data_IF_406302281036
#
_entry.id   IF_406302281036
#
_cell.length_a   1.000
_cell.length_b   1.000
_cell.length_c   1.000
_cell.angle_alpha   90.00
_cell.angle_beta   90.00
_cell.angle_gamma   90.00
#
_symmetry.space_group_name_H-M   'P 1'
#
loop_
_entity.id
_entity.type
_entity.pdbx_description
1 polymer ?
#
# COMPACT_ATOMS: atom_id res chain seq x y z
N UNK A 1 -16.74 -5.60 -33.70
CA UNK A 1 -17.53 -5.96 -32.50
C UNK A 1 -16.19 -7.43 -32.39
N UNK A 2 -15.27 -6.75 -31.27
CA UNK A 2 -14.42 -7.89 -30.53
C UNK A 2 -14.92 -8.14 -29.04
N UNK A 3 -15.10 -9.23 -28.82
CA UNK A 3 -15.98 -9.87 -27.09
C UNK A 3 -14.50 -9.63 -26.85
N UNK A 4 -14.75 -8.72 -25.75
CA UNK A 4 -13.37 -9.05 -25.12
C UNK A 4 -13.70 -10.14 -23.84
N UNK A 5 -13.18 -11.21 -24.13
CA UNK A 5 -12.96 -12.43 -23.18
C UNK A 5 -12.30 -11.81 -21.70
N UNK A 6 -13.60 -12.34 -21.05
CA UNK A 6 -13.17 -12.32 -19.44
C UNK A 6 -12.31 -13.20 -18.77
N UNK A 7 -11.14 -12.88 -19.23
CA UNK A 7 -9.93 -13.52 -18.40
C UNK A 7 -10.32 -13.48 -16.89
N UNK A 8 -10.22 -15.10 -16.30
CA UNK A 8 -10.32 -15.20 -14.76
C UNK A 8 -9.39 -14.32 -13.82
N UNK A 9 -9.59 -13.57 -12.99
CA UNK A 9 -8.71 -12.93 -12.38
C UNK A 9 -7.82 -13.85 -11.57
N UNK A 10 -6.63 -14.19 -12.23
CA UNK A 10 -5.74 -15.27 -11.36
C UNK A 10 -4.52 -14.42 -10.79
N UNK A 11 -4.11 -14.39 -9.37
CA UNK A 11 -3.72 -13.76 -9.12
C UNK A 11 -2.33 -14.47 -9.41
N UNK A 12 -1.34 -14.29 -10.21
CA UNK A 12 0.17 -14.75 -10.32
C UNK A 12 0.37 -14.64 -8.54
N UNK A 13 1.09 -15.81 -8.52
CA UNK A 13 1.50 -15.57 -7.22
C UNK A 13 3.20 -17.14 -7.16
N UNK A 14 3.70 -16.71 -6.13
CA UNK A 14 4.94 -17.55 -6.17
C UNK A 14 5.26 -18.82 -7.11
N UNK A 15 4.41 -19.89 -6.27
CA UNK A 15 4.19 -21.09 -7.06
C UNK A 15 4.09 -21.34 -8.28
N UNK A 16 3.22 -20.14 -8.69
CA UNK A 16 2.94 -20.40 -10.26
C UNK A 16 3.72 -19.88 -11.07
N UNK A 17 4.83 -18.58 -10.67
CA UNK A 17 5.47 -17.88 -11.13
C UNK A 17 7.09 -18.93 -11.18
N UNK A 18 7.30 -19.48 -10.07
CA UNK A 18 8.21 -20.60 -10.10
C UNK A 18 8.01 -21.76 -11.42
N UNK A 19 6.68 -22.02 -11.50
CA UNK A 19 6.52 -23.21 -12.36
C UNK A 19 6.32 -22.59 -13.94
N UNK A 20 6.00 -21.60 -14.17
CA UNK A 20 6.34 -20.92 -15.33
C UNK A 20 7.57 -20.84 -15.72
N UNK A 21 8.71 -20.17 -14.68
CA UNK A 21 10.21 -19.65 -15.22
C UNK A 21 10.49 -21.62 -15.86
N UNK A 22 10.37 -22.39 -15.02
CA UNK A 22 10.92 -23.61 -14.92
C UNK A 22 10.50 -24.42 -16.48
N UNK A 23 8.83 -24.06 -16.62
CA UNK A 23 8.57 -24.52 -17.88
C UNK A 23 9.03 -23.99 -19.29
N UNK A 24 9.17 -22.45 -19.37
CA UNK A 24 9.79 -22.11 -19.72
C UNK A 24 11.27 -21.93 -20.43
N UNK A 25 12.04 -22.42 -19.12
CA UNK A 25 13.63 -22.57 -19.73
C UNK A 25 13.82 -24.15 -19.92
N UNK A 26 12.95 -25.00 -19.38
CA UNK A 26 13.02 -26.53 -19.90
C UNK A 26 12.36 -26.28 -21.55
N UNK A 27 11.57 -25.52 -21.80
CA UNK A 27 11.36 -25.72 -23.70
C UNK A 27 12.44 -24.53 -24.09
N UNK A 28 12.86 -23.46 -23.50
CA UNK A 28 13.52 -22.71 -24.26
C UNK A 28 15.45 -23.42 -24.30
N UNK A 29 15.58 -24.06 -23.67
CA UNK A 29 16.67 -25.26 -23.58
C UNK A 29 16.87 -26.42 -25.08
N UNK A 30 15.70 -26.44 -25.53
CA UNK A 30 15.40 -27.40 -26.34
C UNK A 30 15.11 -28.78 -25.80
N UNK A 31 14.57 -29.39 -24.69
CA UNK A 31 14.37 -30.34 -23.95
C UNK A 31 12.62 -31.08 -24.41
N UNK A 32 12.27 -30.09 -25.19
CA UNK A 32 11.11 -30.99 -25.95
C UNK A 32 10.00 -31.09 -24.48
N UNK A 33 9.98 -31.05 -23.28
CA UNK A 33 9.28 -31.26 -22.52
C UNK A 33 8.12 -31.46 -22.40
N UNK A 34 7.24 -33.33 -22.25
CA UNK A 34 5.61 -33.19 -21.84
C UNK A 34 5.82 -32.96 -20.93
N UNK A 35 4.25 -33.13 -20.54
CA UNK A 35 3.74 -32.51 -19.28
C UNK A 35 4.66 -33.31 -18.31
N UNK A 36 4.54 -35.02 -18.23
CA UNK A 36 5.21 -35.56 -17.02
C UNK A 36 6.77 -35.04 -16.84
N UNK A 37 7.45 -34.87 -17.57
CA UNK A 37 8.77 -34.36 -17.52
C UNK A 37 8.50 -33.28 -16.90
N UNK A 38 7.77 -32.41 -17.51
CA UNK A 38 7.60 -30.98 -16.47
C UNK A 38 7.19 -31.16 -15.21
N UNK A 39 6.08 -31.85 -14.70
CA UNK A 39 6.24 -32.00 -13.47
C UNK A 39 7.53 -32.69 -12.86
N UNK A 40 7.98 -33.93 -13.39
CA UNK A 40 9.58 -34.25 -12.81
C UNK A 40 10.29 -33.22 -12.31
N UNK A 41 10.40 -32.18 -13.43
CA UNK A 41 11.64 -30.71 -13.36
C UNK A 41 11.43 -30.15 -11.95
N UNK A 42 9.87 -29.63 -12.23
CA UNK A 42 9.22 -28.69 -10.99
C UNK A 42 9.28 -29.35 -9.51
N UNK A 43 9.18 -30.64 -9.22
CA UNK A 43 9.33 -31.39 -8.13
C UNK A 43 11.08 -31.19 -7.76
N UNK A 44 11.86 -31.86 -8.55
CA UNK A 44 13.30 -31.49 -8.58
C UNK A 44 14.13 -30.05 -7.80
N UNK A 45 13.58 -29.76 -8.57
CA UNK A 45 13.80 -28.03 -8.56
C UNK A 45 13.45 -27.48 -7.40
N UNK A 46 12.38 -27.33 -7.19
CA UNK A 46 11.34 -26.86 -5.89
C UNK A 46 11.95 -27.47 -4.61
N UNK A 47 11.94 -28.95 -4.29
CA UNK A 47 11.89 -29.99 -3.62
C UNK A 47 10.27 -30.54 -3.11
N UNK A 48 9.37 -29.78 -3.95
CA UNK A 48 8.00 -30.55 -3.55
C UNK A 48 7.55 -31.59 -3.86
N UNK A 49 6.66 -32.27 -2.91
CA UNK A 49 6.70 -34.03 -3.48
C UNK A 49 5.56 -33.95 -4.49
N UNK A 50 5.09 -33.13 -5.12
CA UNK A 50 4.03 -33.28 -6.49
C UNK A 50 3.38 -31.75 -7.04
N UNK A 51 3.13 -32.16 -7.88
CA UNK A 51 2.05 -30.99 -8.86
C UNK A 51 1.21 -31.98 -9.71
N UNK A 52 -0.29 -31.50 -9.96
CA UNK A 52 -0.98 -31.63 -10.98
C UNK A 52 -1.19 -31.93 -12.62
N UNK A 53 -1.15 -32.58 -13.52
CA UNK A 53 -1.28 -32.97 -14.24
C UNK A 53 -2.06 -31.12 -15.17
N UNK A 54 -3.23 -31.28 -14.40
CA UNK A 54 -3.93 -29.82 -14.83
C UNK A 54 -3.30 -28.87 -14.66
N UNK A 55 -2.63 -28.26 -13.34
CA UNK A 55 -1.80 -26.82 -13.11
C UNK A 55 -0.83 -27.37 -13.98
N UNK A 56 -0.01 -27.72 -14.74
CA UNK A 56 1.14 -27.57 -15.55
C UNK A 56 0.32 -27.25 -17.24
N UNK A 57 -1.02 -28.27 -17.68
CA UNK A 57 -1.51 -27.46 -18.50
C UNK A 57 -2.13 -25.95 -18.72
N UNK A 58 -3.09 -25.52 -17.10
CA UNK A 58 -3.14 -24.64 -17.05
C UNK A 58 -1.92 -23.15 -17.14
N UNK A 59 -0.51 -23.69 -16.38
CA UNK A 59 0.47 -22.79 -16.60
C UNK A 59 0.54 -22.87 -18.35
N UNK A 60 1.05 -23.31 -18.99
CA UNK A 60 1.31 -23.38 -20.65
C UNK A 60 0.11 -22.97 -21.43
N UNK A 61 -1.32 -23.29 -20.90
CA UNK A 61 -2.46 -22.15 -21.91
C UNK A 61 -2.00 -21.02 -21.30
N UNK A 62 -1.51 -20.39 -20.02
CA UNK A 62 -1.13 -19.23 -19.69
C UNK A 62 -0.32 -18.60 -20.21
N UNK A 63 1.22 -18.97 -20.30
CA UNK A 63 2.22 -19.03 -21.39
C UNK A 63 1.80 -18.37 -22.75
N UNK A 64 0.78 -19.20 -23.46
CA UNK A 64 -0.05 -18.85 -24.55
C UNK A 64 -0.84 -17.82 -24.65
N UNK A 65 -1.49 -17.75 -23.86
CA UNK A 65 -2.99 -16.76 -23.76
C UNK A 65 -2.38 -15.72 -23.25
N UNK A 66 -1.70 -15.19 -21.70
CA UNK A 66 -1.31 -14.42 -21.51
C UNK A 66 -0.11 -13.64 -21.99
N UNK A 67 0.85 -14.40 -21.99
CA UNK A 67 2.13 -14.07 -22.74
C UNK A 67 2.61 -13.92 -23.44
N UNK A 68 1.59 -14.39 -24.22
CA UNK A 68 1.79 -14.84 -25.56
C UNK A 68 2.63 -15.57 -26.69
N UNK A 69 3.17 -16.46 -25.79
CA UNK A 69 4.65 -16.77 -26.02
C UNK A 69 3.45 -18.04 -27.61
N UNK A 70 5.15 -18.19 -28.08
CA UNK A 70 4.43 -18.85 -29.63
C UNK A 70 5.01 -20.49 -29.31
N UNK A 71 4.14 -20.82 -28.69
CA UNK A 71 4.29 -22.16 -27.99
C UNK A 71 3.42 -23.67 -28.96
N UNK A 72 3.92 -24.09 -29.37
CA UNK A 72 3.28 -25.39 -29.79
C UNK A 72 4.04 -26.88 -29.40
N UNK A 73 3.13 -27.86 -29.70
CA UNK A 73 3.90 -29.19 -29.40
C UNK A 73 3.84 -29.80 -30.80
N UNK A 74 5.47 -30.66 -30.11
CA UNK A 74 6.07 -31.40 -31.49
C UNK A 74 5.53 -33.04 -31.60
N UNK A 75 4.67 -33.51 -32.26
CA UNK A 75 4.36 -34.81 -31.96
C UNK A 75 5.39 -35.96 -32.13
N UNK A 76 6.39 -35.60 -33.27
CA UNK A 76 7.49 -36.15 -33.73
C UNK A 76 8.69 -36.74 -32.01
N UNK A 77 8.73 -34.89 -31.48
CA UNK A 77 9.36 -35.08 -30.85
C UNK A 77 8.94 -34.91 -29.12
N UNK A 78 7.40 -35.54 -29.43
CA UNK A 78 6.81 -35.83 -28.12
C UNK A 78 6.95 -34.61 -26.70
N UNK A 79 6.79 -33.47 -27.32
CA UNK A 79 7.32 -32.32 -26.46
C UNK A 79 6.50 -31.00 -26.50
N UNK A 80 6.94 -30.12 -25.84
CA UNK A 80 6.56 -28.57 -26.00
C UNK A 80 7.62 -27.49 -26.62
N UNK A 81 7.60 -26.95 -27.46
CA UNK A 81 8.49 -26.09 -27.81
C UNK A 81 8.32 -24.64 -28.46
N UNK A 82 9.07 -23.39 -28.53
CA UNK A 82 8.67 -22.56 -28.88
C UNK A 82 8.99 -22.28 -30.60
N UNK A 83 8.16 -21.96 -31.51
CA UNK A 83 8.64 -22.17 -33.14
C UNK A 83 8.87 -20.50 -33.25
N UNK A 84 9.52 -19.54 -32.66
CA UNK A 84 10.11 -18.40 -32.81
C UNK A 84 11.42 -18.96 -31.57
N UNK A 85 12.56 -18.56 -31.74
CA UNK A 85 13.54 -19.00 -31.28
C UNK A 85 14.10 -17.76 -30.55
N UNK A 86 13.69 -16.63 -30.83
CA UNK A 86 14.27 -15.34 -30.33
C UNK A 86 12.82 -15.04 -29.18
N UNK A 87 12.04 -15.64 -28.73
CA UNK A 87 11.11 -15.18 -28.02
C UNK A 87 11.55 -15.64 -26.91
N UNK A 88 11.35 -14.86 -25.73
CA UNK A 88 11.53 -14.81 -24.36
C UNK A 88 10.88 -14.34 -23.28
N UNK A 89 10.56 -15.21 -22.04
CA UNK A 89 9.61 -14.96 -20.80
C UNK A 89 10.09 -13.53 -20.64
N UNK A 90 9.00 -12.47 -20.58
CA UNK A 90 9.35 -10.90 -19.99
C UNK A 90 10.46 -10.98 -18.41
N UNK A 91 10.32 -11.64 -17.46
CA UNK A 91 10.91 -12.38 -16.28
C UNK A 91 12.15 -12.30 -17.26
N UNK A 92 13.05 -12.72 -17.75
CA UNK A 92 14.32 -13.06 -18.39
C UNK A 92 14.51 -12.11 -19.01
N UNK A 93 14.02 -10.89 -19.57
CA UNK A 93 14.65 -9.48 -19.92
C UNK A 93 14.40 -8.57 -18.49
N UNK A 94 14.67 -8.68 -17.34
CA UNK A 94 14.97 -7.66 -16.13
C UNK A 94 16.18 -8.23 -16.03
N UNK A 95 16.57 -6.54 -16.48
CA UNK A 95 17.88 -5.88 -16.42
C UNK A 95 18.54 -5.89 -14.56
N UNK A 96 19.97 -6.24 -14.54
CA UNK A 96 20.55 -5.63 -13.55
C UNK A 96 20.29 -4.31 -12.65
N UNK A 97 19.87 -3.35 -13.73
CA UNK A 97 19.38 -2.16 -13.25
C UNK A 97 17.79 -2.22 -12.86
N UNK A 98 17.69 -2.92 -13.32
CA UNK A 98 15.22 -2.99 -12.99
C UNK A 98 15.71 -3.64 -11.68
N UNK A 99 16.52 -4.91 -11.36
CA UNK A 99 16.81 -5.71 -10.03
C UNK A 99 16.72 -4.93 -9.22
N UNK A 100 17.39 -3.65 -9.32
CA UNK A 100 18.15 -2.88 -8.42
C UNK A 100 17.02 -1.87 -7.68
N UNK A 101 16.49 -1.38 -8.63
CA UNK A 101 14.93 -0.60 -8.29
C UNK A 101 13.82 -1.16 -8.13
N UNK A 102 13.87 -2.86 -8.27
CA UNK A 102 12.80 -3.62 -7.08
C UNK A 102 13.07 -3.55 -5.99
N UNK A 103 14.09 -3.70 -5.71
CA UNK A 103 14.98 -3.86 -4.46
C UNK A 103 14.56 -2.29 -3.37
N UNK A 104 15.24 -1.73 -3.97
CA UNK A 104 15.13 -0.13 -3.91
C UNK A 104 13.55 0.40 -3.49
N UNK A 105 12.91 -0.01 -4.21
CA UNK A 105 11.33 -0.08 -3.73
C UNK A 105 10.45 -0.87 -2.52
N UNK A 106 11.29 -2.00 -2.50
CA UNK A 106 11.53 -3.03 -1.48
C UNK A 106 11.67 -2.30 -0.06
N UNK A 107 12.85 -1.05 -0.34
CA UNK A 107 13.42 -1.04 0.82
C UNK A 107 12.67 0.40 1.35
N UNK A 108 12.11 1.01 0.11
CA UNK A 108 11.14 2.18 0.19
C UNK A 108 9.96 1.88 0.99
N UNK A 109 9.81 0.57 0.78
CA UNK A 109 7.93 -0.01 1.50
C UNK A 109 8.84 -0.75 2.61
N UNK A 110 9.79 -0.63 3.51
CA UNK A 110 9.85 -1.40 4.52
C UNK A 110 9.33 -0.88 5.45
N UNK A 111 8.90 0.74 5.70
CA UNK A 111 8.18 0.81 6.88
C UNK A 111 6.91 0.30 6.84
N UNK A 112 5.87 -0.43 6.05
CA UNK A 112 4.96 -1.00 5.94
C UNK A 112 5.22 -2.53 6.08
N UNK A 113 6.45 -3.09 7.12
CA UNK A 113 7.03 -4.34 7.54
C UNK A 113 6.17 -4.45 7.96
N UNK A 114 5.77 -6.23 8.37
CA UNK A 114 4.57 -6.55 9.45
C UNK A 114 3.24 -6.40 8.64
N UNK A 115 3.14 -5.59 7.41
CA UNK A 115 1.39 -5.87 6.92
C UNK A 115 1.37 -6.72 5.78
N UNK A 116 0.57 -7.61 5.60
CA UNK A 116 0.47 -8.75 4.29
C UNK A 116 0.71 -8.17 3.39
N UNK A 117 0.33 -6.76 3.11
CA UNK A 117 0.89 -6.62 1.34
C UNK A 117 2.45 -6.37 1.20
N UNK A 118 2.52 -5.69 2.21
CA UNK A 118 4.39 -5.53 2.36
C UNK A 118 5.20 -7.37 2.00
N UNK A 119 4.60 -8.11 2.82
CA UNK A 119 4.82 -9.10 2.83
C UNK A 119 4.91 -9.88 1.46
N UNK A 120 3.60 -9.90 0.76
CA UNK A 120 3.22 -10.31 -0.50
C UNK A 120 4.08 -9.88 -1.74
N UNK A 121 4.43 -8.39 -1.61
CA UNK A 121 4.95 -7.77 -2.87
C UNK A 121 6.80 -7.93 -2.33
N UNK A 122 7.28 -8.02 -0.96
CA UNK A 122 8.58 -8.44 -1.05
C UNK A 122 8.63 -10.20 -1.21
N UNK A 123 8.08 -11.42 -0.99
CA UNK A 123 7.71 -12.58 -1.83
C UNK A 123 8.24 -12.42 -3.17
N UNK A 124 7.79 -11.61 -3.76
CA UNK A 124 7.47 -11.62 -5.51
C UNK A 124 8.64 -11.18 -6.01
N UNK A 125 9.26 -9.86 -5.24
CA UNK A 125 10.55 -9.01 -5.46
C UNK A 125 12.05 -10.43 -5.05
N UNK A 126 11.32 -10.80 -3.86
CA UNK A 126 12.31 -11.71 -3.63
C UNK A 126 12.94 -12.64 -4.57
N UNK A 127 11.80 -13.04 -5.18
CA UNK A 127 11.42 -14.20 -6.33
C UNK A 127 12.46 -13.66 -7.52
N UNK A 128 12.07 -12.56 -8.39
CA UNK A 128 12.60 -11.78 -8.87
C UNK A 128 13.79 -11.52 -8.73
N UNK A 129 14.48 -10.94 -7.60
CA UNK A 129 15.86 -10.93 -7.36
C UNK A 129 16.93 -12.01 -7.43
N UNK A 130 15.66 -13.71 -6.75
CA UNK A 130 16.76 -14.63 -6.59
C UNK A 130 17.13 -15.25 -8.09
N UNK A 131 16.07 -15.61 -8.74
CA UNK A 131 15.79 -15.89 -10.35
C UNK A 131 17.13 -15.12 -11.19
N UNK A 132 17.53 -14.29 -11.01
CA UNK A 132 18.37 -13.88 -11.80
C UNK A 132 19.98 -13.94 -11.39
N UNK A 133 20.33 -14.71 -10.37
CA UNK A 133 21.19 -14.78 -9.89
C UNK A 133 22.11 -13.71 -9.32
N UNK A 134 20.96 -12.19 -9.27
CA UNK A 134 21.82 -11.01 -8.92
C UNK A 134 22.52 -10.73 -7.83
N UNK A 135 23.50 -11.33 -6.84
CA UNK A 135 23.62 -11.41 -5.93
C UNK A 135 22.99 -9.66 -5.41
N UNK A 136 22.98 -9.44 -3.93
CA UNK A 136 22.88 -8.55 -3.44
C UNK A 136 23.47 -7.11 -3.26
N UNK A 137 23.54 -6.53 -4.62
CA UNK A 137 24.44 -5.52 -4.80
C UNK A 137 24.41 -4.74 -3.86
N UNK A 138 25.66 -4.12 -3.53
CA UNK A 138 26.42 -3.38 -2.46
C UNK A 138 25.71 -1.77 -2.61
N UNK A 139 25.22 -1.70 -3.74
CA UNK A 139 24.63 -0.02 -3.85
C UNK A 139 23.32 -0.24 -3.20
N UNK A 140 22.26 -1.39 -2.62
CA UNK A 140 21.36 -1.59 -1.65
C UNK A 140 21.85 -1.18 -0.33
N UNK A 141 22.67 -1.30 -0.19
CA UNK A 141 23.20 -1.04 1.76
C UNK A 141 23.35 0.41 1.80
N UNK A 142 23.31 1.28 0.28
CA UNK A 142 23.56 2.95 0.65
C UNK A 142 22.14 3.23 0.36
N UNK A 143 21.16 2.34 0.70
CA UNK A 143 19.66 3.20 0.47
C UNK A 143 18.91 2.81 1.61
N UNK A 144 18.88 3.56 2.84
CA UNK A 144 18.34 3.43 4.35
C UNK A 144 17.03 4.47 4.08
N UNK A 145 15.96 3.56 4.61
CA UNK A 145 14.42 4.15 5.22
C UNK A 145 14.68 4.61 6.77
N UNK A 146 14.24 5.61 7.42
CA UNK A 146 14.33 5.79 8.63
C UNK A 146 13.48 4.81 9.35
N UNK A 147 13.91 4.43 10.26
CA UNK A 147 13.35 3.42 11.17
C UNK A 147 11.83 4.03 11.68
N UNK A 148 10.43 3.29 11.50
CA UNK A 148 9.27 3.70 11.92
C UNK A 148 9.08 3.02 13.05
N UNK A 149 7.71 3.52 13.97
CA UNK A 149 6.86 2.26 14.53
C UNK A 149 6.59 1.54 13.79
N UNK A 150 6.44 -0.14 14.01
CA UNK A 150 5.39 -0.62 13.25
C UNK A 150 4.15 -0.93 13.48
N UNK A 151 2.90 -1.44 12.94
CA UNK A 151 2.04 -2.14 13.48
C UNK A 151 1.65 -3.14 12.80
N UNK A 152 1.57 -3.93 13.96
CA UNK A 152 1.25 -5.75 13.36
C UNK A 152 -0.37 -5.57 12.58
N UNK A 153 -0.62 -6.44 11.78
CA UNK A 153 -1.52 -6.92 11.06
C UNK A 153 -1.99 -8.14 11.05
N UNK A 154 -3.52 -8.75 11.24
CA UNK A 154 -4.01 -9.76 11.53
C UNK A 154 -3.99 -10.19 10.05
N UNK A 155 -3.21 -11.01 9.17
CA UNK A 155 -3.48 -11.81 8.30
C UNK A 155 -5.14 -12.02 7.46
N UNK A 156 -5.53 -12.75 8.91
CA UNK A 156 -7.05 -13.07 8.46
C UNK A 156 -7.65 -11.78 8.30
N UNK A 157 -7.92 -10.70 9.17
CA UNK A 157 -8.33 -9.22 9.07
C UNK A 157 -8.27 -8.95 7.41
N UNK A 158 -7.00 -9.18 7.14
CA UNK A 158 -6.55 -8.73 6.28
C UNK A 158 -7.08 -9.24 4.60
N UNK A 159 -6.84 -10.95 4.74
CA UNK A 159 -7.78 -11.20 3.49
C UNK A 159 -9.12 -11.34 3.32
N UNK A 160 -9.81 -11.13 4.55
CA UNK A 160 -11.66 -10.61 4.42
C UNK A 160 -11.42 -9.80 4.03
N UNK A 161 -10.80 -8.76 4.64
CA UNK A 161 -11.31 -7.16 3.72
C UNK A 161 -11.22 -6.90 2.55
N UNK A 162 -9.60 -7.65 2.20
CA UNK A 162 -9.27 -7.85 0.37
C UNK A 162 -10.86 -8.48 0.02
N UNK A 163 -10.85 -9.67 0.33
CA UNK A 163 -12.36 -10.14 -0.27
C UNK A 163 -13.63 -8.99 -0.31
N UNK A 164 -13.72 -8.43 0.97
CA UNK A 164 -14.76 -7.65 1.23
C UNK A 164 -14.52 -6.31 -0.01
N UNK A 165 -14.11 -5.76 0.05
CA UNK A 165 -13.32 -4.69 -1.42
C UNK A 165 -13.80 -5.30 -2.53
N UNK A 166 -12.58 -6.57 -3.04
CA UNK A 166 -12.92 -6.80 -4.42
C UNK A 166 -14.51 -7.25 -4.53
N UNK A 167 -15.07 -7.76 -4.07
CA UNK A 167 -16.92 -8.15 -4.01
C UNK A 167 -17.73 -7.32 -3.67
N UNK A 168 -17.46 -5.87 -3.37
CA UNK A 168 -18.21 -5.41 -2.61
C UNK A 168 -19.23 -5.57 -1.41
N UNK A 169 -18.58 -6.41 -0.57
CA UNK A 169 -19.82 -6.96 0.30
C UNK A 169 -19.60 -6.27 1.87
N UNK A 170 -20.30 -6.48 2.84
CA UNK A 170 -20.34 -5.47 3.71
C UNK A 170 -19.96 -6.37 4.89
N UNK A 171 -19.26 -5.64 6.22
CA UNK A 171 -18.49 -6.35 6.61
C UNK A 171 -18.48 -6.24 8.54
N UNK A 172 -18.76 -7.05 9.23
CA UNK A 172 -18.83 -6.17 10.33
C UNK A 172 -17.82 -6.83 11.52
N UNK A 173 -17.31 -6.31 12.62
CA UNK A 173 -16.46 -6.37 13.51
C UNK A 173 -16.63 -5.69 14.78
N UNK A 174 -15.64 -6.07 15.97
CA UNK A 174 -15.18 -5.60 16.48
C UNK A 174 -14.33 -4.45 17.16
N UNK A 175 -14.21 -3.49 17.03
CA UNK A 175 -13.75 -2.02 17.02
C UNK A 175 -13.12 -1.46 18.45
N UNK A 176 -12.53 -1.53 19.18
CA UNK A 176 -11.90 -0.19 19.90
C UNK A 176 -11.28 0.64 19.59
N UNK A 177 -11.92 1.78 19.77
CA UNK A 177 -11.54 3.26 19.63
C UNK A 177 -10.45 3.62 19.72
N UNK A 178 -9.68 4.94 19.33
CA UNK A 178 -8.65 5.76 20.36
C UNK A 178 -8.64 5.97 21.51
N UNK A 179 -10.06 6.24 21.89
CA UNK A 179 -10.12 7.11 23.63
C UNK A 179 -11.41 6.34 24.06
N UNK A 180 -11.75 5.54 23.06
CA UNK A 180 -13.15 4.58 24.32
C UNK A 180 -12.70 3.28 24.93
N UNK A 181 -12.77 3.08 25.45
CA UNK A 181 -12.29 1.49 26.37
C UNK A 181 -13.05 1.00 26.38
N UNK A 182 -14.33 1.28 25.42
CA UNK A 182 -15.69 0.18 25.47
C UNK A 182 -15.38 -0.56 23.57
N UNK A 183 -15.34 -1.85 23.75
CA UNK A 183 -15.44 -2.44 22.51
C UNK A 183 -16.73 -2.26 21.85
N UNK A 184 -16.49 -2.23 20.46
CA UNK A 184 -18.02 -1.12 19.81
C UNK A 184 -18.37 -2.58 18.66
N UNK A 185 -19.85 -3.12 18.48
CA UNK A 185 -19.74 -3.48 17.54
C UNK A 185 -19.42 -2.69 15.86
N UNK A 186 -19.49 -2.94 14.91
CA UNK A 186 -19.46 -2.11 13.62
C UNK A 186 -19.87 -3.01 12.31
N UNK A 187 -20.85 -2.40 11.91
CA UNK A 187 -21.15 -2.84 10.31
C UNK A 187 -20.82 -1.35 9.33
N UNK A 188 -19.92 -2.52 8.21
CA UNK A 188 -19.24 -0.94 7.70
C UNK A 188 -19.38 -1.75 5.91
N UNK A 189 -19.62 -0.66 5.02
CA UNK A 189 -19.32 -0.88 3.45
C UNK A 189 -18.19 -0.61 3.27
N UNK A 190 -16.93 -1.43 3.07
CA UNK A 190 -15.69 -1.20 3.22
C UNK A 190 -15.10 -0.62 1.80
N UNK A 191 -14.71 0.88 1.47
CA UNK A 191 -14.57 1.55 0.04
C UNK A 191 -12.82 1.09 -0.06
N UNK A 192 -12.18 1.23 0.88
CA UNK A 192 -10.45 1.04 0.44
C UNK A 192 -9.72 1.26 1.35
N UNK A 193 -8.71 0.76 1.05
CA UNK A 193 -7.13 1.29 2.18
C UNK A 193 -6.44 2.32 1.92
N UNK A 194 -6.18 2.16 3.43
CA UNK A 194 -5.78 3.69 3.26
C UNK A 194 -4.17 3.41 4.01
N UNK A 195 -3.05 4.02 3.97
CA UNK A 195 -1.80 4.13 4.40
C UNK A 195 -1.33 5.15 4.81
N UNK A 196 -0.81 5.57 5.69
CA UNK A 196 -0.15 6.76 6.56
C UNK A 196 0.76 6.66 8.06
N UNK A 197 1.91 7.04 8.19
CA UNK A 197 2.53 7.05 9.11
C UNK A 197 2.69 5.22 9.38
N UNK A 198 3.19 4.74 8.65
CA UNK A 198 2.89 3.37 8.61
C UNK A 198 2.18 1.90 8.99
N UNK A 199 0.86 3.08 9.11
CA UNK A 199 -0.21 2.04 9.63
C UNK A 199 -0.98 2.18 8.85
N UNK A 200 -1.75 0.83 8.36
CA UNK A 200 -2.96 0.52 7.50
C UNK A 200 -4.41 0.94 8.06
N UNK A 201 -5.22 1.20 7.29
CA UNK A 201 -6.36 1.50 7.97
C UNK A 201 -7.90 1.15 6.66
N UNK A 202 -8.66 1.06 7.03
CA UNK A 202 -9.96 0.91 6.79
C UNK A 202 -10.68 2.03 6.18
N UNK A 203 -11.04 2.56 5.31
CA UNK A 203 -12.03 3.38 5.00
C UNK A 203 -12.86 3.05 3.98
N UNK A 204 -14.32 3.53 4.66
CA UNK A 204 -15.70 2.84 4.48
C UNK A 204 -16.87 3.97 5.25
N UNK A 205 -17.70 3.22 4.75
CA UNK A 205 -19.41 3.92 5.57
C UNK A 205 -19.81 3.08 6.24
N UNK A 206 -19.85 3.40 7.60
CA UNK A 206 -20.33 2.81 8.93
C UNK A 206 -21.67 3.15 9.06
N UNK A 207 -22.33 2.03 8.98
CA UNK A 207 -24.00 2.40 9.03
C UNK A 207 -24.65 2.38 10.45
N UNK A 208 -24.11 2.50 11.30
CA UNK A 208 -24.58 3.00 12.81
C UNK A 208 -23.74 3.93 13.12
N UNK A 209 -23.22 5.22 12.09
CA UNK A 209 -22.74 6.48 12.51
C UNK A 209 -23.39 7.11 11.45
N UNK A 210 -23.79 6.87 10.46
CA UNK A 210 -24.81 7.22 8.93
C UNK A 210 -23.51 7.86 8.12
N UNK A 211 -21.82 7.90 8.53
CA UNK A 211 -21.14 8.45 7.91
C UNK A 211 -20.12 7.76 7.14
N UNK A 212 -19.24 8.49 6.30
CA UNK A 212 -17.36 7.82 6.36
C UNK A 212 -16.41 7.61 7.19
N UNK A 213 -15.87 6.63 7.74
CA UNK A 213 -15.36 6.35 8.84
C UNK A 213 -13.83 5.96 8.55
N UNK A 214 -12.78 5.98 9.09
CA UNK A 214 -11.32 5.46 9.04
C UNK A 214 -10.78 4.53 10.42
N UNK A 215 -10.56 3.36 10.13
CA UNK A 215 -10.42 2.50 10.86
C UNK A 215 -9.34 1.65 11.01
N UNK A 216 -8.41 1.64 12.06
CA UNK A 216 -6.77 1.21 12.35
C UNK A 216 -7.50 -0.21 11.93
N UNK A 217 -6.61 -0.88 11.14
CA UNK A 217 -6.81 -2.43 10.86
C UNK A 217 -6.18 -3.16 12.39
N UNK A 218 -5.19 -2.88 13.27
CA UNK A 218 -4.37 -3.45 14.01
C UNK A 218 -5.61 -3.13 15.53
N UNK A 219 -6.81 -2.44 15.39
CA UNK A 219 -7.67 -2.56 16.09
C UNK A 219 -9.46 -3.23 15.97
N UNK A 220 -9.24 -3.76 14.43
CA UNK A 220 -10.15 -4.88 14.30
C UNK A 220 -10.05 -6.08 14.87
N UNK A 221 -11.13 -6.89 15.14
CA UNK A 221 -11.02 -8.06 16.28
C UNK A 221 -12.60 -8.70 15.77
N UNK A 222 -12.83 -10.01 15.73
CA UNK A 222 -13.23 -10.56 15.05
C UNK A 222 -14.37 -10.38 13.43
N UNK A 223 -13.55 -10.03 12.77
CA UNK A 223 -13.69 -9.38 11.47
C UNK A 223 -14.96 -10.83 10.81
N UNK A 224 -16.20 -10.47 10.57
CA UNK A 224 -16.75 -11.10 9.34
C UNK A 224 -17.18 -10.60 8.15
N UNK A 225 -17.35 -11.31 7.10
CA UNK A 225 -17.80 -10.81 6.03
C UNK A 225 -19.30 -11.37 5.36
N UNK A 226 -20.18 -10.35 5.42
CA UNK A 226 -21.34 -10.55 5.31
C UNK A 226 -21.95 -11.15 3.77
N UNK A 227 -23.34 -11.55 3.82
CA UNK A 227 -23.65 -11.75 2.70
C UNK A 227 -24.83 -10.64 1.94
N UNK A 228 -24.18 -9.62 2.42
CA UNK A 228 -24.86 -8.17 1.93
C UNK A 228 -24.04 -7.38 1.12
N UNK A 229 -24.58 -6.79 0.10
CA UNK A 229 -23.81 -5.72 -1.04
C UNK A 229 -23.46 -4.45 -0.56
N UNK A 230 -23.12 -3.75 -1.16
CA UNK A 230 -22.97 -1.64 -1.40
C UNK A 230 -22.48 -1.93 -2.74
N UNK A 231 -23.33 -0.65 -2.92
CA UNK A 231 -22.50 0.21 -4.18
C UNK A 231 -21.79 1.31 -3.54
N UNK A 232 -20.60 1.29 -4.64
CA UNK A 232 -19.47 2.71 -4.29
C UNK A 232 -19.98 3.61 -5.16
N UNK A 233 -19.97 4.67 -4.11
CA UNK A 233 -20.52 5.91 -5.00
C UNK A 233 -19.51 6.26 -6.13
N UNK A 234 -20.60 6.46 -7.05
CA UNK A 234 -19.51 6.69 -8.44
C UNK A 234 -18.41 7.87 -8.54
N UNK A 235 -18.48 8.99 -7.61
CA UNK A 235 -17.83 9.98 -7.46
C UNK A 235 -17.05 9.67 -6.17
N UNK A 236 -16.84 8.40 -6.27
CA UNK A 236 -15.79 8.17 -4.94
C UNK A 236 -13.92 8.29 -5.10
N UNK A 237 -13.56 9.73 -4.56
CA UNK A 237 -12.47 9.60 -4.30
C UNK A 237 -11.83 10.32 -3.09
N UNK A 238 -10.80 9.08 -2.71
CA UNK A 238 -10.05 9.48 -1.06
C UNK A 238 -9.63 11.10 -0.95
N UNK A 239 -9.06 11.37 -2.36
CA UNK A 239 -8.39 12.53 -2.19
C UNK A 239 -8.34 13.51 -2.23
N UNK A 240 -9.99 13.79 -3.11
CA UNK A 240 -10.99 15.15 -2.98
C UNK A 240 -11.69 15.26 -1.64
N UNK A 241 -11.49 14.18 -0.53
CA UNK A 241 -11.80 14.52 0.50
C UNK A 241 -10.79 15.46 1.13
N UNK A 242 -9.91 14.91 1.59
CA UNK A 242 -8.35 16.31 1.98
C UNK A 242 -8.44 17.61 1.28
N UNK A 243 -9.32 18.04 0.81
CA UNK A 243 -9.85 19.75 0.46
C UNK A 243 -8.14 19.95 0.13
N UNK A 244 -7.46 19.32 -0.71
CA UNK A 244 -6.11 20.01 -1.06
C UNK A 244 -5.12 19.92 -0.35
N UNK A 245 -5.11 19.31 1.00
CA UNK A 245 -4.32 19.34 2.18
C UNK A 245 -3.67 18.18 2.15
N UNK A 246 -2.36 18.14 2.86
CA UNK A 246 -1.01 17.32 2.53
C UNK A 246 -0.80 16.86 3.67
N UNK A 247 -2.15 16.75 4.59
CA UNK A 247 -1.00 16.33 6.36
C UNK A 247 -2.00 15.01 6.47
N UNK A 248 -2.03 13.92 5.78
CA UNK A 248 -2.41 12.32 5.42
C UNK A 248 -3.66 12.27 5.81
N UNK A 249 -4.24 11.39 6.19
CA UNK A 249 -5.94 10.53 5.83
C UNK A 249 -6.71 11.26 7.03
N UNK A 250 -6.31 11.72 8.19
CA UNK A 250 -7.81 12.13 8.85
C UNK A 250 -7.60 13.56 8.77
N UNK A 251 -9.35 13.43 8.12
CA UNK A 251 -10.28 14.70 7.58
C UNK A 251 -11.18 14.92 8.59
N UNK A 252 -11.90 16.23 8.27
CA UNK A 252 -12.89 16.81 9.18
C UNK A 252 -14.06 16.85 7.75
N UNK A 253 -15.19 17.25 8.25
CA UNK A 253 -16.37 17.60 7.25
C UNK A 253 -16.24 18.79 6.34
N UNK A 254 -15.56 19.76 7.49
CA UNK A 254 -14.94 20.87 6.70
C UNK A 254 -14.03 21.19 6.19
N UNK A 255 -13.76 21.74 5.26
CA UNK A 255 -12.16 22.87 5.52
C UNK A 255 -12.22 24.28 5.68
N UNK A 256 -11.08 24.55 6.70
CA UNK A 256 -10.74 25.26 7.26
C UNK A 256 -9.18 25.87 6.61
N UNK A 257 -9.68 27.40 6.86
CA UNK A 257 -8.20 28.22 6.32
C UNK A 257 -7.65 28.51 7.43
N UNK A 258 -6.40 28.00 7.38
CA UNK A 258 -5.45 28.39 8.53
C UNK A 258 -4.19 29.60 7.30
N UNK A 259 -3.86 30.23 9.07
CA UNK A 259 -3.07 31.47 8.79
C UNK A 259 -1.74 30.91 9.63
N UNK A 260 -0.63 30.70 9.52
CA UNK A 260 0.28 30.38 10.27
C UNK A 260 2.08 30.99 10.24
N UNK A 261 2.39 31.67 11.32
CA UNK A 261 3.46 32.67 11.03
C UNK A 261 4.95 31.18 11.62
N UNK A 262 5.80 31.18 10.75
CA UNK A 262 6.77 30.39 10.76
C UNK A 262 8.19 31.27 10.99
N UNK A 263 9.03 30.63 12.17
CA UNK A 263 10.44 31.11 12.08
C UNK A 263 11.27 29.85 11.85
N UNK A 264 12.30 30.56 12.06
CA UNK A 264 13.73 29.62 11.37
C UNK A 264 13.63 28.33 10.84
N UNK A 265 14.13 27.21 10.88
CA UNK A 265 13.92 26.13 10.06
C UNK A 265 12.67 26.47 9.46
N UNK A 266 11.81 26.26 10.20
CA UNK A 266 10.53 25.88 9.66
C UNK A 266 9.72 26.88 8.91
N UNK A 267 10.74 28.14 8.11
CA UNK A 267 10.37 29.08 7.46
C UNK A 267 10.55 28.56 5.34
N UNK A 268 12.03 27.69 5.51
CA UNK A 268 12.81 27.06 4.69
C UNK A 268 11.70 25.45 4.16
N UNK A 269 11.19 25.09 5.20
CA UNK A 269 10.46 23.75 5.32
C UNK A 269 9.36 23.62 4.20
N UNK A 270 8.51 25.38 4.88
CA UNK A 270 7.16 24.97 3.56
C UNK A 270 7.19 25.90 2.24
N UNK A 271 8.55 26.17 2.20
CA UNK A 271 9.51 26.97 0.69
C UNK A 271 9.65 25.47 -0.05
N UNK A 272 10.32 24.36 0.25
CA UNK A 272 10.76 23.38 -0.29
C UNK A 272 9.09 22.42 -0.67
N UNK A 273 8.34 21.90 0.36
CA UNK A 273 7.25 21.49 0.45
C UNK A 273 5.57 21.80 0.62
N UNK A 274 5.16 21.88 -0.32
CA UNK A 274 3.19 22.57 -0.42
C UNK A 274 2.78 22.00 0.64
N UNK A 275 2.43 22.11 1.82
CA UNK A 275 1.39 21.83 3.07
C UNK A 275 0.03 21.41 2.60
N UNK A 276 -0.36 22.47 1.30
CA UNK A 276 -2.02 22.21 0.54
C UNK A 276 -1.64 22.88 -0.61
N UNK A 277 -2.46 22.55 -1.72
CA UNK A 277 -2.67 23.15 -3.30
C UNK A 277 -2.52 24.55 -3.50
N UNK A 278 -3.71 25.05 -2.44
CA UNK A 278 -3.58 26.47 -2.41
C UNK A 278 -2.87 26.99 -1.59
N UNK A 279 -1.72 26.56 -1.21
CA UNK A 279 -0.86 27.23 -0.32
C UNK A 279 -0.22 28.56 -0.75
N UNK A 280 -0.22 29.94 -0.27
CA UNK A 280 0.65 31.29 0.10
C UNK A 280 1.61 31.27 0.91
N UNK A 281 2.69 31.63 0.55
CA UNK A 281 4.01 32.23 1.19
C UNK A 281 3.78 33.30 1.02
N UNK A 282 4.32 34.44 2.28
CA UNK A 282 4.59 35.79 2.14
C UNK A 282 5.73 35.88 3.23
N UNK A 283 6.87 36.18 2.68
CA UNK A 283 8.13 36.34 3.24
C UNK A 283 7.97 37.53 4.37
N UNK A 284 8.40 38.37 5.54
CA UNK A 284 8.23 39.44 6.62
C UNK A 284 10.10 39.30 6.91
N UNK A 285 10.65 40.31 6.32
CA UNK A 285 12.24 40.22 6.41
C UNK A 285 12.90 40.79 7.72
N UNK A 286 11.80 41.76 8.18
CA UNK A 286 12.32 42.63 9.24
C UNK A 286 11.94 41.82 10.60
N UNK A 287 10.69 40.96 10.27
CA UNK A 287 10.54 40.50 11.82
C UNK A 287 11.07 38.63 11.16
N UNK A 288 11.81 38.42 10.57
CA UNK A 288 12.47 37.45 10.78
C UNK A 288 11.71 35.68 10.47
N UNK A 289 10.37 36.35 9.78
CA UNK A 289 9.34 35.10 9.74
C UNK A 289 8.78 35.07 8.59
N UNK A 290 7.93 33.80 8.10
CA UNK A 290 7.31 33.25 7.07
C UNK A 290 6.62 32.88 7.06
N UNK A 291 5.12 34.01 6.47
CA UNK A 291 3.55 33.27 6.88
C UNK A 291 3.06 32.39 5.92
N UNK A 292 2.48 31.39 6.46
CA UNK A 292 1.83 30.54 5.22
C UNK A 292 0.91 30.40 5.45
N UNK A 293 -0.21 30.44 4.45
CA UNK A 293 -1.47 30.68 4.37
C UNK A 293 -2.49 29.37 3.44
N UNK A 294 -3.19 28.57 3.97
CA UNK A 294 -3.98 27.55 3.25
C UNK A 294 -4.91 26.80 4.05
N UNK A 295 -5.91 26.01 2.70
CA UNK A 295 -7.31 25.72 3.39
C UNK A 295 -6.81 24.00 3.35
N UNK A 296 -7.49 23.61 4.37
CA UNK A 296 -7.45 21.87 4.19
C UNK A 296 -8.90 21.93 5.49
N UNK A 297 -9.08 20.31 5.22
CA UNK A 297 -9.76 19.14 6.28
C UNK A 297 -9.52 18.78 7.16
N UNK A 298 -8.00 18.70 6.97
CA UNK A 298 -7.12 17.68 8.19
C UNK A 298 -6.72 18.04 9.15
N UNK A 299 -7.53 18.97 10.05
CA UNK A 299 -7.39 19.87 11.02
C UNK A 299 -6.75 19.44 12.52
N UNK A 300 -6.47 18.19 12.85
CA UNK A 300 -6.51 17.72 13.57
C UNK A 300 -4.59 17.60 12.91
N UNK A 301 -4.73 16.93 11.71
CA UNK A 301 -2.96 16.92 11.56
C UNK A 301 -2.02 18.19 11.85
N UNK A 302 -3.26 18.95 11.20
CA UNK A 302 -2.51 20.60 11.36
C UNK A 302 -1.70 20.72 12.66
N UNK A 303 -3.03 21.05 13.18
CA UNK A 303 -2.15 21.17 14.88
C UNK A 303 -1.57 20.01 15.63
N UNK A 304 -0.93 18.78 14.94
CA UNK A 304 0.16 18.11 15.60
C UNK A 304 1.04 18.53 14.87
N UNK A 305 0.82 18.72 13.43
CA UNK A 305 2.09 19.62 12.76
C UNK A 305 2.56 21.32 13.60
N UNK A 306 1.87 21.66 13.49
CA UNK A 306 2.21 23.19 13.96
C UNK A 306 2.97 22.65 15.52
N UNK A 307 2.17 21.85 16.42
CA UNK A 307 2.74 21.38 17.55
C UNK A 307 4.60 20.43 17.14
N UNK A 308 4.21 19.89 16.27
CA UNK A 308 5.78 19.26 16.34
C UNK A 308 6.76 20.07 16.27
N UNK A 309 6.67 21.01 15.01
CA UNK A 309 7.40 22.49 15.22
C UNK A 309 7.92 23.44 16.64
N UNK A 310 7.44 23.04 17.18
CA UNK A 310 7.69 23.60 18.67
C UNK A 310 7.12 25.07 18.89
N UNK A 311 8.41 26.00 19.47
CA UNK A 311 8.08 26.91 19.34
C UNK A 311 8.30 27.83 17.74
N UNK A 312 8.82 27.07 16.82
CA UNK A 312 9.12 27.57 15.03
C UNK A 312 8.09 27.61 14.85
N UNK A 313 6.50 27.23 15.02
CA UNK A 313 5.26 27.73 14.06
C UNK A 313 4.00 28.63 15.28
N UNK A 314 3.86 29.18 14.84
CA UNK A 314 2.67 30.23 16.05
C UNK A 314 1.36 30.02 14.73
N UNK A 315 -0.01 29.30 15.19
CA UNK A 315 -0.85 29.59 14.39
C UNK A 315 -1.55 30.88 14.51
N UNK A 316 -2.08 31.56 13.83
CA UNK A 316 -2.92 33.01 13.72
C UNK A 316 -4.57 32.97 13.54
N UNK A 317 -4.78 32.34 12.52
CA UNK A 317 -5.89 31.53 12.30
C UNK A 317 -6.35 30.54 11.50
N UNK A 318 -7.74 29.95 12.68
CA UNK A 318 -8.78 31.05 12.91
C UNK A 318 -8.44 30.61 14.31
N UNK A 319 -9.07 31.82 15.06
CA UNK A 319 -9.15 31.73 16.54
C UNK A 319 -9.28 30.44 17.46
N UNK A 320 -10.63 29.87 16.66
CA UNK A 320 -10.56 28.59 17.89
C UNK A 320 -9.94 27.52 17.36
N UNK A 321 -8.76 27.71 16.64
CA UNK A 321 -7.93 27.18 16.32
C UNK A 321 -6.40 27.58 17.39
N UNK A 322 -6.00 28.48 17.47
CA UNK A 322 -5.28 29.36 18.30
C UNK A 322 -5.59 28.86 19.58
N UNK A 323 -6.87 29.06 19.80
CA UNK A 323 -7.26 28.78 21.51
C UNK A 323 -7.20 27.59 22.12
N UNK A 324 -7.32 26.63 21.02
CA UNK A 324 -7.35 25.03 21.03
C UNK A 324 -5.64 25.01 21.64
N UNK A 325 -4.77 25.68 20.11
CA UNK A 325 -3.41 25.14 20.40
C UNK A 325 -2.93 26.05 21.58
N UNK A 326 -3.30 27.13 22.37
CA UNK A 326 -2.57 28.06 23.52
C UNK A 326 -3.31 26.96 24.62
N UNK A 327 -4.09 26.82 24.58
CA UNK A 327 -4.72 25.19 25.60
C UNK A 327 -3.73 24.10 26.10
N UNK A 328 -3.69 23.91 24.72
CA UNK A 328 -3.01 22.54 24.50
C UNK A 328 -1.35 23.11 25.04
N UNK A 329 -0.45 23.70 24.94
CA UNK A 329 0.92 24.32 25.05
C UNK A 329 0.47 24.89 26.60
N UNK A 330 -0.64 25.53 27.63
CA UNK A 330 -0.39 25.60 28.85
C UNK A 330 -0.54 24.53 29.67
N UNK A 331 -1.11 23.27 28.97
CA UNK A 331 -1.20 22.27 29.27
C UNK A 331 -0.29 21.15 29.42
N UNK A 332 0.67 21.20 28.50
CA UNK A 332 1.89 20.65 28.23
C UNK A 332 2.60 21.69 29.62
N UNK A 333 3.02 22.58 29.53
CA UNK A 333 3.77 23.62 31.16
C UNK A 333 3.17 23.23 32.16
N UNK A 334 2.00 22.87 32.39
CA UNK A 334 1.21 22.58 33.98
C UNK A 334 1.62 21.60 34.04
N UNK A 335 1.96 20.33 33.57
CA UNK A 335 2.26 19.16 33.38
C UNK A 335 3.86 18.67 33.43
N UNK A 336 4.74 19.65 32.93
CA UNK A 336 6.07 19.98 33.18
C UNK A 336 6.25 20.37 34.68
N UNK A 337 5.50 21.41 35.16
CA UNK A 337 5.78 21.77 36.94
C UNK A 337 5.20 21.13 37.73
N UNK A 338 4.35 19.91 37.59
CA UNK A 338 4.10 18.79 38.39
C UNK A 338 2.35 19.18 38.80
N UNK A 339 1.95 20.26 38.25
CA UNK A 339 0.36 20.41 38.54
C UNK A 339 -0.25 19.01 37.49
N UNK A 340 -0.77 18.77 38.35
CA UNK A 340 -1.74 17.50 37.27
C UNK A 340 -3.31 17.62 38.42
N UNK A 341 -3.78 18.34 37.30
CA UNK A 341 -5.12 18.34 37.60
C UNK A 341 -6.20 17.09 36.96
#
# INVERSE_FOLDING_TARGET
>A
MKQEQNIPERTLNKKMLERLIIIHNAIKAGMYPDVPKLQKLYCEQTGYSKVGEATIYRDIDMLRTYFHAPLEFDRDKGGYYYFEEKWDFALNSISTEDVFYLSAAKTLLSSFEGSPIYNSISDVINFITDTQGVGKSSLLKRIAVAPVPKVNIDEKVWKKLLEAIRNNYVVEFDYNGRWNTETTHRKVAPYQFLFDDSSCFLFGYSFERDAERIFSLGRIKNLEVTSEHFDLPEDFDFSSRCGGGKFGIFMSDNSVDFVIDLYNDAREFVKERALADNQKITDFKEEEKTRVEFSSTQTLRVMEWVLSQGSHAIPISPDWFVDNWKLTVETMMKRVNGDFD
#
